data_IF_695503502523
#
_entry.id   IF_695503502523
#
_cell.length_a   1.000
_cell.length_b   1.000
_cell.length_c   1.000
_cell.angle_alpha   90.00
_cell.angle_beta   90.00
_cell.angle_gamma   90.00
#
_symmetry.space_group_name_H-M   'P 1'
#
loop_
_entity.id
_entity.type
_entity.pdbx_description
1 polymer ?
#
# COMPACT_ATOMS: atom_id res chain seq x y z
N UNK A 1 -18.68 -29.90 4.37
CA UNK A 1 -19.05 -29.22 3.55
C UNK A 1 -18.37 -28.18 3.31
N UNK A 2 -18.34 -27.17 2.28
CA UNK A 2 -17.47 -26.09 1.80
C UNK A 2 -17.97 -24.78 2.95
N UNK A 3 -17.29 -24.15 3.40
CA UNK A 3 -18.30 -23.15 4.02
C UNK A 3 -18.86 -22.10 3.70
N UNK A 4 -18.93 -21.15 2.26
CA UNK A 4 -19.80 -20.88 1.45
C UNK A 4 -21.26 -21.48 1.13
N UNK A 5 -21.33 -22.97 1.34
CA UNK A 5 -22.70 -23.42 1.29
C UNK A 5 -23.38 -23.61 2.70
N UNK A 6 -22.04 -23.57 3.58
CA UNK A 6 -22.88 -23.89 5.15
C UNK A 6 -23.40 -22.41 5.51
N UNK A 7 -22.69 -21.14 5.13
CA UNK A 7 -23.38 -19.93 5.20
C UNK A 7 -24.59 -19.90 4.22
N UNK A 8 -24.55 -20.55 3.24
CA UNK A 8 -25.99 -20.09 2.33
C UNK A 8 -27.24 -20.93 2.82
N UNK A 9 -26.79 -21.70 3.80
CA UNK A 9 -28.13 -22.58 4.00
C UNK A 9 -28.55 -21.77 5.25
N UNK A 10 -28.04 -20.58 5.62
CA UNK A 10 -28.26 -19.74 7.07
C UNK A 10 -27.94 -18.52 6.29
N UNK A 11 -28.45 -18.07 5.00
CA UNK A 11 -28.50 -16.56 4.71
C UNK A 11 -28.94 -15.44 4.91
N UNK A 12 -30.55 -15.80 5.22
CA UNK A 12 -31.59 -15.14 5.61
C UNK A 12 -31.02 -14.30 7.24
N UNK A 13 -31.11 -15.66 8.06
CA UNK A 13 -30.57 -15.36 9.36
C UNK A 13 -29.64 -14.65 9.48
N UNK A 14 -28.44 -14.77 8.65
CA UNK A 14 -27.01 -13.73 8.84
C UNK A 14 -27.25 -12.75 8.20
N UNK A 15 -28.01 -12.28 6.68
CA UNK A 15 -28.77 -11.26 6.49
C UNK A 15 -29.45 -9.76 6.91
N UNK A 16 -30.64 -10.71 7.85
CA UNK A 16 -31.22 -9.75 9.25
C UNK A 16 -30.08 -9.77 10.43
N UNK A 17 -29.11 -10.13 10.55
CA UNK A 17 -28.33 -10.21 11.74
C UNK A 17 -28.15 -8.69 12.05
N UNK A 18 -28.84 -8.31 13.37
CA UNK A 18 -28.53 -6.64 14.21
C UNK A 18 -27.48 -6.82 14.97
N UNK A 19 -27.11 -6.02 15.07
CA UNK A 19 -25.99 -5.03 16.12
C UNK A 19 -26.55 -5.31 17.57
N UNK A 20 -25.32 -5.40 18.60
CA UNK A 20 -26.24 -5.26 19.52
C UNK A 20 -26.86 -4.62 20.17
N UNK A 21 -27.82 -3.50 19.81
CA UNK A 21 -28.64 -2.69 20.28
C UNK A 21 -29.79 -2.95 19.44
N UNK A 22 -30.15 -4.01 18.76
CA UNK A 22 -31.36 -4.56 17.94
C UNK A 22 -31.69 -4.03 17.05
N UNK A 23 -31.11 -2.38 16.68
CA UNK A 23 -31.51 -0.95 15.80
C UNK A 23 -30.78 -1.10 14.13
N UNK A 24 -30.31 -1.73 13.92
CA UNK A 24 -29.60 -1.67 13.00
C UNK A 24 -29.13 -3.31 12.50
N UNK A 25 -28.74 -3.14 11.21
CA UNK A 25 -28.18 -4.70 10.38
C UNK A 25 -26.85 -4.31 10.47
N UNK A 26 -25.84 -5.34 10.98
CA UNK A 26 -24.31 -6.01 10.72
C UNK A 26 -24.03 -5.19 9.92
N UNK A 27 -22.74 -4.74 9.61
CA UNK A 27 -21.98 -4.32 8.56
C UNK A 27 -21.35 -5.63 7.81
N UNK A 28 -20.77 -5.51 6.01
CA UNK A 28 -21.00 -6.24 5.87
C UNK A 28 -19.98 -7.87 6.28
N UNK A 29 -18.57 -7.32 6.60
CA UNK A 29 -18.11 -7.67 7.12
C UNK A 29 -17.62 -8.30 8.81
N UNK A 30 -18.41 -7.30 9.31
CA UNK A 30 -18.97 -8.05 10.89
C UNK A 30 -19.94 -8.86 10.82
N UNK A 31 -20.89 -8.63 9.51
CA UNK A 31 -22.06 -9.64 9.32
C UNK A 31 -21.39 -10.99 9.41
N UNK A 32 -20.48 -10.92 8.22
CA UNK A 32 -19.86 -12.65 7.57
C UNK A 32 -19.43 -13.00 8.90
N UNK A 33 -18.37 -12.31 9.48
CA UNK A 33 -17.49 -12.87 10.69
C UNK A 33 -18.80 -13.37 12.06
N UNK A 34 -19.52 -12.79 11.77
CA UNK A 34 -20.56 -12.90 12.82
C UNK A 34 -21.41 -14.55 12.79
N UNK A 35 -21.47 -14.23 10.99
CA UNK A 35 -22.18 -16.04 10.86
C UNK A 35 -21.63 -17.12 10.45
N UNK A 36 -19.75 -17.08 10.49
CA UNK A 36 -19.43 -17.53 10.19
C UNK A 36 -19.19 -18.58 11.97
N UNK A 37 -19.15 -17.35 12.55
CA UNK A 37 -18.34 -18.18 13.98
C UNK A 37 -19.79 -18.90 14.71
N UNK A 38 -20.84 -18.16 14.17
CA UNK A 38 -22.80 -18.61 14.96
C UNK A 38 -22.88 -19.85 14.28
N UNK A 39 -22.82 -20.27 13.08
CA UNK A 39 -23.10 -21.05 12.13
C UNK A 39 -22.17 -22.48 11.76
N UNK A 40 -20.86 -22.44 12.20
CA UNK A 40 -19.63 -23.15 11.25
C UNK A 40 -18.82 -23.33 12.56
N UNK A 41 -18.05 -24.15 12.23
CA UNK A 41 -17.19 -24.78 13.02
C UNK A 41 -15.35 -23.83 12.59
N UNK A 42 -15.79 -23.13 11.42
CA UNK A 42 -14.61 -22.45 10.88
C UNK A 42 -14.17 -21.23 11.72
N UNK A 43 -12.57 -20.87 11.59
CA UNK A 43 -11.93 -20.13 12.37
C UNK A 43 -11.23 -19.26 11.48
N UNK A 44 -11.31 -17.99 11.35
CA UNK A 44 -10.56 -17.32 10.44
C UNK A 44 -9.66 -16.74 10.75
N UNK A 45 -8.77 -17.00 10.17
CA UNK A 45 -6.82 -16.27 10.52
C UNK A 45 -6.56 -15.18 9.95
N UNK A 46 -5.53 -13.94 10.11
CA UNK A 46 -4.91 -13.34 9.72
C UNK A 46 -4.13 -13.16 8.70
N UNK A 47 -4.72 -12.90 7.90
CA UNK A 47 -4.08 -12.79 6.01
C UNK A 47 -2.93 -11.18 6.28
N UNK A 48 -1.47 -11.41 6.56
CA UNK A 48 -0.48 -10.28 7.33
C UNK A 48 -0.57 -9.50 5.78
N UNK A 49 -0.74 -9.58 4.67
CA UNK A 49 -0.61 -8.96 3.32
C UNK A 49 -1.90 -8.36 2.76
N UNK A 50 -2.92 -8.35 3.54
CA UNK A 50 -4.20 -7.69 3.21
C UNK A 50 -3.79 -6.87 4.38
N UNK A 51 -3.62 -5.32 3.26
CA UNK A 51 -4.02 -3.95 4.30
C UNK A 51 -5.16 -3.30 3.83
N UNK A 52 -5.77 -3.08 4.27
CA UNK A 52 -7.09 -1.97 3.95
C UNK A 52 -6.38 -0.32 3.44
N UNK A 53 -5.44 -0.49 3.61
CA UNK A 53 -4.59 0.59 3.25
C UNK A 53 -5.21 2.46 3.16
N UNK A 54 -6.12 2.21 4.69
CA UNK A 54 -7.20 3.70 5.06
C UNK A 54 -6.20 4.65 5.07
N UNK A 55 -5.30 5.52 4.46
CA UNK A 55 -4.47 6.25 4.81
C UNK A 55 -4.91 7.52 4.41
N UNK A 56 -5.01 8.30 5.27
CA UNK A 56 -5.12 9.56 4.34
C UNK A 56 -4.40 10.50 3.78
N UNK A 57 -4.05 10.79 2.98
CA UNK A 57 -2.82 12.05 2.45
C UNK A 57 -1.75 11.47 2.02
N UNK A 58 -0.85 11.52 2.31
CA UNK A 58 0.35 10.96 1.62
C UNK A 58 0.65 9.42 2.39
N UNK A 59 0.41 8.21 1.11
CA UNK A 59 0.24 7.09 2.15
C UNK A 59 2.15 6.67 1.74
N UNK A 60 2.91 7.51 1.12
CA UNK A 60 5.06 6.83 0.30
C UNK A 60 5.16 6.19 1.13
N UNK A 61 5.12 6.23 2.74
CA UNK A 61 5.96 5.65 3.96
C UNK A 61 5.49 4.05 3.81
N UNK A 62 4.37 3.84 3.38
CA UNK A 62 3.81 1.88 3.01
C UNK A 62 5.00 1.56 1.76
N UNK A 63 4.69 2.47 0.76
CA UNK A 63 5.59 1.90 -0.90
C UNK A 63 6.75 2.05 -0.71
N UNK A 64 7.54 2.68 -0.28
CA UNK A 64 8.71 2.91 0.37
C UNK A 64 9.69 2.30 1.42
N UNK A 65 9.02 1.80 1.81
CA UNK A 65 9.05 0.32 2.98
C UNK A 65 9.82 -0.52 2.55
N UNK A 66 10.02 -0.97 1.57
CA UNK A 66 10.43 -1.87 1.07
C UNK A 66 10.39 -3.58 1.75
N UNK A 67 9.10 -3.37 1.79
CA UNK A 67 8.04 -4.71 2.77
C UNK A 67 7.89 -4.93 1.62
N UNK A 68 6.95 -6.47 2.23
CA UNK A 68 6.61 -7.25 0.65
C UNK A 68 5.01 -6.45 0.17
N UNK A 69 5.27 -6.43 -1.22
CA UNK A 69 3.95 -6.36 -1.62
C UNK A 69 2.24 -6.14 -1.20
N UNK A 70 1.32 -5.20 -0.74
CA UNK A 70 0.09 -5.44 -0.16
C UNK A 70 -0.41 -6.33 -1.30
N UNK A 71 -1.04 -7.48 -0.75
CA UNK A 71 -2.33 -8.10 -2.03
C UNK A 71 -3.29 -7.39 -1.97
N UNK A 72 -3.57 -6.25 -1.31
CA UNK A 72 -5.05 -5.31 -1.72
C UNK A 72 -4.50 -4.26 -1.39
N UNK A 73 -4.93 -2.83 -2.22
CA UNK A 73 -4.86 -1.84 -2.09
C UNK A 73 -6.09 -0.55 -1.48
N UNK A 74 -6.58 -0.55 -0.97
CA UNK A 74 -8.36 0.46 -1.03
C UNK A 74 -7.85 1.65 -0.78
N UNK A 75 -8.89 2.57 -0.91
CA UNK A 75 -9.02 3.93 -1.62
C UNK A 75 -7.90 4.48 -2.26
N UNK A 76 -7.51 4.02 -2.61
CA UNK A 76 -6.34 4.46 -3.83
C UNK A 76 -6.71 5.53 -5.10
N UNK A 77 -7.78 5.93 -5.28
CA UNK A 77 -8.50 6.97 -6.28
C UNK A 77 -9.14 7.68 -5.10
N UNK A 78 -9.42 8.07 -3.79
CA UNK A 78 -9.94 8.95 -2.51
C UNK A 78 -9.34 9.82 -1.62
N UNK A 79 -8.81 8.78 -0.86
CA UNK A 79 -8.69 9.05 0.55
C UNK A 79 -6.44 9.11 0.60
N UNK A 80 -6.08 8.58 -0.62
CA UNK A 80 -4.66 8.67 -1.45
C UNK A 80 -4.58 9.06 -2.65
N UNK A 81 -3.81 9.71 -3.38
CA UNK A 81 -3.53 9.81 -4.79
C UNK A 81 -2.73 8.82 -4.96
N UNK A 82 -2.66 7.92 -5.66
CA UNK A 82 -1.48 7.22 -6.23
C UNK A 82 -1.97 6.61 -7.47
N UNK A 83 -0.79 6.76 -8.62
CA UNK A 83 -1.42 6.19 -9.48
C UNK A 83 -0.81 4.86 -9.92
N UNK A 84 -1.86 3.85 -9.52
CA UNK A 84 -1.32 2.57 -9.20
C UNK A 84 -1.00 2.31 -10.84
N UNK A 85 -2.35 2.28 -11.50
CA UNK A 85 -1.82 2.52 -13.11
C UNK A 85 -0.38 2.29 -13.53
N UNK A 86 0.23 3.36 -13.14
CA UNK A 86 1.71 3.45 -13.70
C UNK A 86 2.52 2.83 -12.77
N UNK A 87 2.53 3.01 -11.56
CA UNK A 87 2.99 1.92 -10.98
C UNK A 87 3.41 0.71 -11.40
N UNK A 88 2.17 0.38 -11.83
CA UNK A 88 2.07 -1.39 -12.03
C UNK A 88 3.02 -1.29 -13.85
N UNK A 89 3.23 -0.79 -14.37
CA UNK A 89 3.61 -0.99 -16.16
C UNK A 89 5.10 -1.36 -15.86
N UNK A 90 6.25 -1.39 -15.14
CA UNK A 90 6.77 -2.04 -14.89
C UNK A 90 7.09 -3.29 -14.67
N UNK A 91 5.90 -3.80 -14.33
CA UNK A 91 5.77 -5.63 -14.04
C UNK A 91 5.38 -6.74 -15.37
N UNK A 92 5.55 -5.11 -16.60
CA UNK A 92 5.86 -5.93 -18.05
C UNK A 92 7.03 -6.67 -18.19
N UNK A 93 8.31 -6.14 -17.70
CA UNK A 93 9.49 -6.46 -17.99
C UNK A 93 9.82 -7.63 -16.95
N UNK A 94 9.21 -7.61 -16.11
CA UNK A 94 10.42 -7.98 -14.41
C UNK A 94 9.27 -9.02 -14.04
N UNK A 95 7.99 -8.80 -14.56
CA UNK A 95 7.22 -9.80 -13.21
C UNK A 95 6.44 -9.10 -12.62
N UNK A 96 5.38 -9.25 -11.07
CA UNK A 96 4.88 -8.58 -10.26
C UNK A 96 5.55 -8.66 -9.60
N UNK A 97 6.75 -9.51 -8.97
CA UNK A 97 7.83 -9.45 -7.75
C UNK A 97 8.86 -8.13 -7.86
N UNK A 98 8.63 -7.73 -8.86
CA UNK A 98 9.85 -6.18 -9.08
C UNK A 98 9.07 -5.11 -8.73
N UNK A 99 7.89 -4.81 -8.66
CA UNK A 99 7.06 -3.52 -8.06
C UNK A 99 7.28 -3.42 -6.19
N UNK A 100 7.53 -2.27 -6.67
CA UNK A 100 7.89 -1.63 -4.89
C UNK A 100 9.19 -2.17 -4.62
N UNK A 101 9.97 -3.46 -5.45
CA UNK A 101 11.21 -3.50 -5.01
C UNK A 101 12.26 -2.47 -4.69
N UNK A 102 12.53 -2.73 -3.46
CA UNK A 102 13.58 -1.17 -3.57
C UNK A 102 15.14 -1.46 -3.29
N UNK A 103 15.84 -1.06 -3.91
CA UNK A 103 17.29 -0.85 -3.80
C UNK A 103 17.85 0.32 -3.30
N UNK A 104 18.99 0.26 -2.68
CA UNK A 104 19.52 0.95 -1.93
C UNK A 104 21.24 1.59 -3.10
N UNK A 105 21.61 2.43 -3.03
CA UNK A 105 22.68 2.75 -3.81
C UNK A 105 23.51 3.24 -2.93
N UNK A 106 25.30 3.50 -3.57
CA UNK A 106 25.89 3.37 -2.51
C UNK A 106 25.97 4.95 -1.97
N UNK A 107 25.62 5.39 -2.98
CA UNK A 107 25.09 7.10 -2.74
C UNK A 107 24.45 7.68 -1.32
N UNK A 108 23.51 6.80 -1.10
CA UNK A 108 22.34 7.03 0.08
C UNK A 108 21.15 7.07 -1.10
N UNK A 109 20.96 6.90 -1.97
CA UNK A 109 19.50 7.06 -2.90
C UNK A 109 18.81 5.75 -2.95
N UNK A 110 17.56 5.52 -2.57
CA UNK A 110 16.51 4.25 -2.72
C UNK A 110 15.59 4.70 -3.72
N UNK A 111 16.03 3.16 -4.86
CA UNK A 111 14.89 3.31 -5.46
C UNK A 111 13.82 2.14 -5.37
N UNK A 112 12.44 2.71 -5.43
CA UNK A 112 11.44 1.94 -5.26
C UNK A 112 10.49 2.32 -6.63
N UNK A 113 10.50 0.31 -7.13
CA UNK A 113 10.39 0.28 -8.43
C UNK A 113 8.99 0.79 -8.67
N UNK A 114 8.72 1.39 -9.79
CA UNK A 114 7.54 2.14 -9.80
C UNK A 114 6.98 3.04 -9.28
N UNK A 115 7.25 3.45 -8.17
CA UNK A 115 7.08 4.92 -7.25
C UNK A 115 7.95 5.87 -6.59
N UNK A 116 9.29 5.52 -6.15
CA UNK A 116 10.13 6.68 -5.89
C UNK A 116 11.57 6.95 -5.83
N UNK A 117 12.29 7.63 -6.22
CA UNK A 117 14.06 7.73 -5.54
C UNK A 117 13.42 9.09 -4.94
N UNK A 118 14.00 8.12 -4.00
CA UNK A 118 14.75 9.04 -2.61
C UNK A 118 15.60 8.86 -1.92
N UNK A 119 16.06 10.36 -1.34
CA UNK A 119 17.33 10.48 -0.52
C UNK A 119 16.48 10.94 1.29
N UNK A 120 16.57 9.93 2.16
CA UNK A 120 16.36 10.18 3.09
C UNK A 120 17.38 10.84 3.92
N UNK A 121 17.14 12.31 4.28
CA UNK A 121 18.05 13.11 5.19
C UNK A 121 18.81 12.52 6.12
N UNK A 122 18.71 11.18 6.34
CA UNK A 122 19.50 10.67 7.49
C UNK A 122 19.64 9.23 6.73
N UNK A 123 21.09 8.95 7.06
CA UNK A 123 21.14 7.49 6.94
C UNK A 123 20.30 6.50 7.64
N UNK A 124 19.44 5.46 6.92
CA UNK A 124 18.85 4.31 7.36
C UNK A 124 19.28 3.28 7.43
N UNK A 125 19.44 2.02 8.94
CA UNK A 125 20.30 1.02 9.18
C UNK A 125 20.12 0.20 7.40
N UNK A 126 21.09 -0.72 7.42
CA UNK A 126 21.06 -1.47 6.35
C UNK A 126 19.91 -2.19 6.86
N UNK A 127 18.97 -3.17 5.77
CA UNK A 127 18.11 -3.72 5.53
C UNK A 127 16.93 -2.93 6.40
N UNK A 128 16.42 -1.35 6.52
CA UNK A 128 15.56 -0.88 7.71
C UNK A 128 14.07 -0.99 6.73
N UNK A 129 13.19 -2.00 7.59
CA UNK A 129 11.84 -2.13 7.20
C UNK A 129 10.91 -1.28 7.51
N UNK A 130 11.54 -0.19 8.61
CA UNK A 130 10.28 0.80 9.18
C UNK A 130 9.18 0.94 8.07
N UNK A 131 8.22 1.67 8.68
CA UNK A 131 7.34 2.55 7.62
C UNK A 131 7.09 3.62 8.04
N UNK A 132 7.64 4.66 7.11
CA UNK A 132 7.50 6.54 7.34
C UNK A 132 6.16 6.76 7.62
N UNK A 133 5.69 7.45 8.95
CA UNK A 133 4.33 7.87 9.18
C UNK A 133 4.00 8.92 8.08
N UNK A 134 3.74 9.04 6.66
CA UNK A 134 4.11 9.86 5.85
C UNK A 134 2.30 10.43 5.81
N UNK A 135 1.32 9.59 6.40
CA UNK A 135 0.01 9.74 6.25
C UNK A 135 -0.39 10.79 7.63
N UNK A 136 -1.94 11.35 7.10
CA UNK A 136 -2.08 12.26 8.55
C UNK A 136 -3.55 11.04 9.08
N UNK A 137 -3.15 11.64 10.07
CA UNK A 137 -4.00 10.95 11.44
C UNK A 137 -5.92 11.60 10.87
N UNK A 138 -6.82 10.16 10.71
CA UNK A 138 -8.27 10.51 10.48
C UNK A 138 -9.02 10.62 11.94
N UNK A 139 -9.32 11.56 11.98
CA UNK A 139 -10.70 11.46 13.48
C UNK A 139 -10.17 11.73 14.47
N UNK A 140 -10.20 10.85 15.29
CA UNK A 140 -9.50 10.11 16.23
C UNK A 140 -8.20 9.71 16.49
N UNK A 141 -8.08 8.71 15.31
CA UNK A 141 -6.94 7.89 15.05
C UNK A 141 -5.82 8.48 15.92
N UNK A 142 -4.64 7.75 16.24
CA UNK A 142 -3.67 7.75 16.15
C UNK A 142 -2.51 6.83 16.24
N UNK A 143 -1.11 6.96 16.21
CA UNK A 143 -0.34 5.83 15.92
C UNK A 143 -0.65 4.50 16.01
N UNK A 144 -0.93 4.58 17.19
CA UNK A 144 -1.53 3.33 17.51
C UNK A 144 -2.29 2.80 17.05
N UNK A 145 -3.43 3.39 16.31
CA UNK A 145 -4.52 2.70 15.58
C UNK A 145 -3.72 1.96 14.20
N UNK A 146 -2.55 2.80 13.86
CA UNK A 146 -1.51 2.00 12.57
C UNK A 146 -0.97 0.58 12.90
N UNK A 147 -0.50 0.25 14.08
CA UNK A 147 0.52 0.11 14.82
C UNK A 147 0.37 -1.63 15.08
N UNK A 148 -0.45 -2.35 14.98
CA UNK A 148 -1.28 -3.29 14.63
C UNK A 148 -0.52 -4.02 13.27
N UNK A 149 -0.72 -2.93 12.31
CA UNK A 149 -0.86 -3.70 11.08
C UNK A 149 0.92 -3.10 10.57
N UNK A 150 1.02 -1.84 10.82
CA UNK A 150 2.34 -1.44 10.06
C UNK A 150 3.56 -1.28 10.56
N UNK A 151 3.27 -1.17 12.10
CA UNK A 151 4.62 -1.44 12.90
C UNK A 151 5.78 -1.79 12.06
N UNK A 152 6.87 -1.84 12.55
CA UNK A 152 7.37 -0.57 13.14
C UNK A 152 7.63 0.31 11.90
N UNK A 153 6.58 1.98 12.88
CA UNK A 153 6.89 3.51 12.21
C UNK A 153 8.10 3.86 12.80
N UNK A 154 8.14 5.01 11.75
CA UNK A 154 9.39 5.97 11.80
C UNK A 154 8.96 7.22 11.66
N UNK A 155 9.01 8.36 12.56
CA UNK A 155 8.57 9.71 12.01
C UNK A 155 9.25 10.02 10.82
N UNK A 156 8.12 11.19 10.36
CA UNK A 156 8.24 11.86 8.84
C UNK A 156 9.56 12.38 8.92
N UNK A 157 10.14 12.09 7.48
CA UNK A 157 11.62 13.03 7.17
C UNK A 157 11.22 14.14 6.07
N UNK A 158 10.57 14.99 6.77
CA UNK A 158 10.67 16.45 6.43
C UNK A 158 12.13 17.14 5.46
N UNK A 159 12.96 16.02 5.45
CA UNK A 159 14.48 16.89 4.84
C UNK A 159 14.12 15.99 3.70
N UNK A 160 13.56 14.84 3.48
CA UNK A 160 13.90 14.05 1.91
C UNK A 160 13.84 14.65 0.44
N UNK A 161 14.03 14.29 0.04
CA UNK A 161 14.48 14.48 -1.43
C UNK A 161 13.33 12.95 -2.25
N UNK A 162 12.75 13.46 -3.23
CA UNK A 162 11.58 12.82 -3.43
C UNK A 162 11.45 12.65 -5.39
N UNK A 163 12.37 11.47 -5.80
CA UNK A 163 11.74 11.71 -7.24
C UNK A 163 10.29 10.91 -7.19
N UNK A 164 9.09 12.10 -7.70
CA UNK A 164 7.59 10.74 -7.73
C UNK A 164 7.47 10.41 -9.12
N UNK A 165 7.16 8.78 -9.15
CA UNK A 165 7.26 8.15 -10.71
C UNK A 165 6.01 9.54 -11.41
N UNK A 166 6.20 9.86 -12.51
CA UNK A 166 4.96 10.92 -12.98
C UNK A 166 4.33 10.29 -14.13
N UNK A 167 5.11 9.36 -15.05
CA UNK A 167 4.96 8.39 -16.48
C UNK A 167 5.93 7.34 -16.47
N UNK A 168 4.99 6.48 -16.72
CA UNK A 168 5.60 4.75 -17.87
C UNK A 168 5.01 4.42 -18.39
N UNK A 169 6.09 4.47 -19.50
CA UNK A 169 6.06 3.88 -21.04
C UNK A 169 6.49 2.62 -21.33
N UNK A 170 5.17 1.94 -21.77
CA UNK A 170 5.54 0.35 -22.77
C UNK A 170 6.61 0.76 -23.99
N UNK A 171 8.02 0.68 -23.67
CA UNK A 171 8.77 0.79 -25.36
C UNK A 171 8.74 -0.43 -26.12
N UNK A 172 8.16 -0.65 -27.04
CA UNK A 172 7.95 -1.85 -28.33
C UNK A 172 7.81 -3.43 -27.04
N UNK A 173 7.86 -4.14 -27.42
CA UNK A 173 7.87 -5.27 -26.18
C UNK A 173 8.57 -6.10 -25.36
N UNK A 174 9.55 -5.01 -25.19
CA UNK A 174 10.07 -5.45 -24.18
C UNK A 174 10.99 -4.66 -23.25
N UNK A 175 10.76 -3.55 -23.55
CA UNK A 175 11.34 -2.49 -22.38
C UNK A 175 10.13 -1.36 -21.86
N UNK A 176 10.28 -0.82 -20.90
CA UNK A 176 9.31 0.06 -20.09
C UNK A 176 10.07 1.35 -19.56
N UNK A 177 9.83 2.59 -20.30
CA UNK A 177 10.86 3.51 -19.76
C UNK A 177 9.56 4.09 -18.75
N UNK A 178 10.20 4.95 -17.43
CA UNK A 178 10.15 5.28 -16.29
C UNK A 178 10.32 6.22 -16.13
N UNK A 179 9.74 7.71 -16.08
CA UNK A 179 10.18 8.98 -15.74
C UNK A 179 9.68 9.48 -14.15
N UNK A 180 11.01 9.82 -13.48
CA UNK A 180 10.45 10.48 -12.40
C UNK A 180 11.09 11.87 -12.46
N UNK A 181 9.74 12.29 -11.35
CA UNK A 181 10.06 14.29 -11.04
C UNK A 181 10.39 15.06 -9.92
N UNK A 182 11.35 15.63 -9.93
CA UNK A 182 11.45 16.39 -8.31
C UNK A 182 10.66 17.72 -8.54
N UNK A 183 10.15 17.93 -7.84
CA UNK A 183 9.57 19.06 -7.71
C UNK A 183 10.64 19.97 -6.58
N UNK A 184 11.68 21.15 -6.48
CA UNK A 184 12.45 21.91 -6.19
C UNK A 184 11.16 22.64 -4.92
N UNK A 185 11.35 22.70 -3.61
CA UNK A 185 10.06 22.73 -2.78
C UNK A 185 10.68 25.29 -2.57
N UNK A 186 11.77 24.90 -3.10
CA UNK A 186 11.93 26.65 -3.44
C UNK A 186 11.28 27.28 -4.77
N UNK A 187 11.23 26.49 -5.68
CA UNK A 187 10.51 26.75 -6.81
C UNK A 187 11.36 27.05 -7.76
N UNK A 188 12.84 25.90 -7.24
CA UNK A 188 13.28 25.83 -8.43
C UNK A 188 12.50 25.06 -9.73
N UNK A 189 13.93 24.99 -10.97
CA UNK A 189 13.45 24.24 -12.13
C UNK A 189 13.40 22.65 -11.83
N UNK A 190 12.26 21.58 -12.11
CA UNK A 190 12.45 20.18 -12.67
C UNK A 190 13.37 19.74 -12.71
N UNK A 191 13.81 18.44 -11.76
CA UNK A 191 14.19 18.06 -11.56
C UNK A 191 13.93 16.48 -12.51
N UNK A 192 14.72 15.90 -13.91
CA UNK A 192 13.75 14.71 -14.48
C UNK A 192 14.40 13.60 -13.94
N UNK A 193 14.54 12.00 -13.72
CA UNK A 193 15.29 11.55 -14.02
C UNK A 193 14.61 9.99 -14.92
N UNK A 194 15.08 9.73 -15.74
CA UNK A 194 14.54 8.60 -16.85
C UNK A 194 15.36 7.11 -16.68
N UNK A 195 14.72 6.41 -16.16
CA UNK A 195 14.55 5.13 -16.20
C UNK A 195 14.51 4.18 -17.17
N UNK A 196 14.92 3.29 -17.97
CA UNK A 196 14.77 2.38 -19.50
C UNK A 196 15.21 0.68 -18.69
N UNK A 197 14.30 -0.21 -18.36
CA UNK A 197 14.11 -1.06 -18.28
C UNK A 197 13.94 -2.05 -19.33
N UNK A 198 14.53 -3.11 -19.67
CA UNK A 198 14.82 -4.27 -20.19
C UNK A 198 14.52 -5.37 -20.02
N UNK A 199 14.02 -6.04 -20.84
CA UNK A 199 13.70 -7.48 -20.12
C UNK A 199 15.16 -8.37 -21.23
N UNK A 200 15.60 -9.02 -20.25
CA UNK A 200 16.79 -9.94 -20.69
C UNK A 200 16.86 -11.00 -21.55
#
# INVERSE_FOLDING_TARGET
MPLLRQMNEVYDECFDALDITGERRLAGDRRVAHCIYKHTDAKLSVEYGLHQVDLHGDPSGLYESGRPQPLSIHHWKSWSEIDVEKLLVVSRVCGDACLLHRWRFSNGWYLNNGFSLVKYSQDLPWGDRTIEKTWEDWETASDYSYVHSLAPLRPRDEGKITYRLKDAIVVGNKAVRQIYVHHPPDGGDDRVIDILWRAG
#
